data_IF_767560803681
#
_entry.id   IF_767560803681
#
_cell.length_a   1.000
_cell.length_b   1.000
_cell.length_c   1.000
_cell.angle_alpha   90.00
_cell.angle_beta   90.00
_cell.angle_gamma   90.00
#
_symmetry.space_group_name_H-M   'P 1'
#
loop_
_entity.id
_entity.type
_entity.pdbx_description
1 polymer ?
#
# COMPACT_ATOMS: atom_id res chain seq x y z
N UNK A 1 -13.05 8.33 -12.01
CA UNK A 1 -14.09 8.77 -11.52
C UNK A 1 -14.28 10.47 -10.75
N UNK A 2 -15.06 11.37 -11.30
CA UNK A 2 -14.07 12.24 -10.75
C UNK A 2 -15.37 12.27 -8.81
N UNK A 3 -14.15 12.76 -8.27
CA UNK A 3 -14.86 12.90 -6.67
C UNK A 3 -14.49 14.47 -5.98
N UNK A 4 -14.90 14.94 -5.57
CA UNK A 4 -14.73 16.12 -4.95
C UNK A 4 -14.41 16.43 -3.54
N UNK A 5 -13.55 17.51 -3.44
CA UNK A 5 -12.26 17.51 -2.35
C UNK A 5 -12.86 17.80 -0.96
N UNK A 6 -12.79 17.54 -0.01
CA UNK A 6 -13.17 17.43 1.20
C UNK A 6 -14.07 19.39 1.61
N UNK A 7 -13.46 20.11 1.16
CA UNK A 7 -14.19 21.43 1.23
C UNK A 7 -14.09 22.42 0.20
N UNK A 8 -15.01 21.59 -0.71
CA UNK A 8 -15.59 21.88 -1.99
C UNK A 8 -16.96 23.12 -1.77
N UNK A 9 -17.74 22.00 -1.09
CA UNK A 9 -19.03 22.68 -1.31
C UNK A 9 -19.97 21.30 -2.20
N UNK A 10 -18.88 20.56 -2.68
CA UNK A 10 -19.47 20.00 -3.81
C UNK A 10 -19.93 18.77 -3.07
N UNK A 11 -21.23 17.86 -3.31
CA UNK A 11 -21.83 16.31 -2.58
C UNK A 11 -20.87 15.44 -3.99
N UNK A 12 -20.54 14.72 -3.12
CA UNK A 12 -20.14 13.50 -4.29
C UNK A 12 -19.73 12.13 -3.42
N UNK A 13 -20.12 11.03 -3.66
CA UNK A 13 -19.58 9.85 -2.93
C UNK A 13 -18.17 10.05 -2.51
N UNK A 14 -17.53 9.05 -0.77
CA UNK A 14 -16.01 9.77 -0.41
C UNK A 14 -15.53 8.81 -1.50
N UNK A 15 -14.15 9.02 -1.61
CA UNK A 15 -12.87 8.09 -1.59
C UNK A 15 -13.30 6.65 -0.92
N UNK A 16 -13.89 6.42 0.51
CA UNK A 16 -13.97 5.83 0.85
C UNK A 16 -14.99 4.71 0.50
N UNK A 17 -15.68 5.67 0.08
CA UNK A 17 -17.41 4.57 -0.76
C UNK A 17 -16.98 4.04 -1.72
N UNK A 18 -16.36 5.15 -2.62
CA UNK A 18 -15.88 4.22 -4.15
C UNK A 18 -15.04 3.38 -3.88
N UNK A 19 -14.09 3.30 -2.99
CA UNK A 19 -13.19 2.20 -2.99
C UNK A 19 -13.46 1.08 -2.38
N UNK A 20 -14.64 1.50 -1.51
CA UNK A 20 -15.53 0.04 -1.04
C UNK A 20 -16.48 -0.68 -1.98
N UNK A 21 -17.21 0.59 -3.21
CA UNK A 21 -17.72 -0.51 -4.02
C UNK A 21 -16.69 -0.90 -4.97
N UNK A 22 -15.52 -0.42 -5.37
CA UNK A 22 -14.98 -1.06 -6.41
C UNK A 22 -14.19 -2.32 -5.82
N UNK A 23 -13.82 -2.26 -4.47
CA UNK A 23 -13.81 -3.85 -3.99
C UNK A 23 -14.80 -4.85 -3.96
N UNK A 24 -16.12 -4.49 -3.58
CA UNK A 24 -17.12 -5.65 -4.58
C UNK A 24 -17.07 -6.24 -5.47
N UNK A 25 -16.74 -5.68 -5.92
CA UNK A 25 -16.69 -5.46 -8.18
C UNK A 25 -14.99 -6.26 -8.31
N UNK A 26 -14.37 -6.26 -7.40
CA UNK A 26 -12.91 -7.02 -8.04
C UNK A 26 -11.73 -6.02 -8.21
N UNK A 27 -12.52 -5.08 -7.88
CA UNK A 27 -11.43 -3.49 -8.69
C UNK A 27 -10.36 -3.13 -7.56
N UNK A 28 -9.40 -2.32 -7.91
CA UNK A 28 -8.29 -1.67 -7.10
C UNK A 28 -8.50 -0.17 -7.52
N UNK A 29 -7.92 0.69 -6.67
CA UNK A 29 -7.61 1.94 -7.21
C UNK A 29 -6.14 2.63 -7.41
N UNK A 30 -5.73 3.42 -8.56
CA UNK A 30 -4.49 3.36 -8.92
C UNK A 30 -3.97 5.11 -8.95
N UNK A 31 -4.11 5.42 -10.11
CA UNK A 31 -3.74 7.24 -10.39
C UNK A 31 -4.51 7.85 -9.36
N UNK A 32 -4.22 9.24 -8.70
CA UNK A 32 -5.17 9.89 -8.48
C UNK A 32 -4.52 11.30 -9.19
N UNK A 33 -5.36 12.09 -9.15
CA UNK A 33 -5.17 13.23 -10.27
C UNK A 33 -6.26 14.56 -10.16
N UNK A 34 -5.43 15.78 -9.90
CA UNK A 34 -6.59 16.54 -9.80
C UNK A 34 -6.92 17.19 -10.99
N UNK A 35 -7.88 17.36 -11.48
CA UNK A 35 -8.88 17.96 -12.15
C UNK A 35 -9.45 19.35 -12.25
N UNK A 36 -9.99 19.65 -11.50
CA UNK A 36 -9.87 20.94 -11.31
C UNK A 36 -10.16 21.55 -9.51
N UNK A 37 -10.60 22.62 -8.86
CA UNK A 37 -10.43 23.25 -7.72
C UNK A 37 -11.24 22.89 -6.61
N UNK A 38 -12.31 21.99 -7.49
CA UNK A 38 -13.14 21.30 -6.35
C UNK A 38 -13.16 19.87 -6.52
N UNK A 39 -12.43 19.24 -7.35
CA UNK A 39 -12.79 17.85 -7.49
C UNK A 39 -10.99 16.79 -8.07
N UNK A 40 -10.92 15.87 -7.55
CA UNK A 40 -9.71 15.08 -8.14
C UNK A 40 -10.57 13.96 -8.86
N UNK A 41 -9.74 13.02 -9.83
CA UNK A 41 -10.28 12.35 -10.61
C UNK A 41 -8.95 11.13 -9.97
N UNK A 42 -10.10 9.61 -9.68
CA UNK A 42 -9.89 8.46 -9.62
C UNK A 42 -9.82 7.23 -9.99
N UNK A 43 -8.56 6.98 -10.71
CA UNK A 43 -8.91 5.83 -11.48
C UNK A 43 -9.11 4.05 -10.64
N UNK A 44 -9.99 3.71 -10.93
CA UNK A 44 -10.12 2.21 -10.74
C UNK A 44 -10.16 1.44 -11.86
N UNK A 45 -9.47 0.25 -11.91
CA UNK A 45 -9.01 -0.47 -12.68
C UNK A 45 -9.55 -2.19 -12.03
N UNK A 46 -9.75 -3.53 -12.88
CA UNK A 46 -10.02 -4.25 -12.60
C UNK A 46 -8.71 -5.32 -11.82
N UNK A 47 -8.53 -5.40 -11.00
CA UNK A 47 -7.66 -6.20 -9.87
C UNK A 47 -6.77 -7.19 -11.05
N UNK A 48 -5.70 -7.18 -11.64
CA UNK A 48 -5.22 -8.20 -12.80
C UNK A 48 -4.49 -9.37 -11.74
N UNK A 49 -3.95 -10.58 -12.20
CA UNK A 49 -3.92 -11.26 -11.48
C UNK A 49 -2.64 -11.49 -10.27
N UNK A 50 -1.65 -10.41 -10.88
CA UNK A 50 -0.20 -10.30 -9.93
C UNK A 50 -0.70 -9.13 -9.12
N UNK A 51 -1.87 -8.74 -9.22
CA UNK A 51 -2.06 -7.24 -7.85
C UNK A 51 -2.21 -7.70 -6.63
N UNK A 52 -1.18 -7.18 -5.78
CA UNK A 52 -0.87 -6.96 -4.07
C UNK A 52 -2.43 -6.82 -3.79
N UNK A 53 -2.70 -7.63 -2.71
CA UNK A 53 -3.24 -7.41 -1.62
C UNK A 53 -2.78 -6.73 -0.28
N UNK A 54 -3.90 -6.32 0.53
CA UNK A 54 -3.18 -5.29 1.89
C UNK A 54 -4.08 -5.78 2.23
N UNK A 55 -3.98 -6.43 4.20
CA UNK A 55 -4.60 -6.96 4.90
C UNK A 55 -5.69 -6.11 5.42
N UNK A 56 -5.73 -4.63 5.14
CA UNK A 56 -6.81 -3.91 5.19
C UNK A 56 -7.99 -4.27 4.02
N UNK A 57 -7.55 -3.88 2.88
CA UNK A 57 -8.66 -4.63 1.77
C UNK A 57 -9.21 -6.16 1.91
N UNK A 58 -8.31 -6.91 2.21
CA UNK A 58 -8.47 -8.15 2.96
C UNK A 58 -9.65 -8.76 3.85
N UNK A 59 -9.12 -8.04 5.01
CA UNK A 59 -10.15 -7.91 5.90
C UNK A 59 -11.98 -7.08 5.26
N UNK A 60 -12.01 -5.94 5.22
CA UNK A 60 -13.02 -5.49 3.98
C UNK A 60 -13.69 -6.54 3.28
N UNK A 61 -12.76 -7.13 2.41
CA UNK A 61 -13.53 -7.90 1.33
C UNK A 61 -14.13 -9.11 2.11
N UNK A 62 -13.44 -10.06 3.69
CA UNK A 62 -14.04 -10.92 4.34
C UNK A 62 -15.30 -10.52 4.90
N UNK A 63 -15.30 -9.08 5.51
CA UNK A 63 -16.40 -8.71 6.22
C UNK A 63 -17.88 -8.19 4.92
N UNK A 64 -17.45 -7.61 3.39
CA UNK A 64 -18.54 -7.93 2.69
C UNK A 64 -18.79 -9.56 1.95
N UNK A 65 -18.32 -10.41 2.20
CA UNK A 65 -18.41 -11.67 1.36
C UNK A 65 -19.41 -12.15 3.28
N UNK A 66 -19.28 -11.75 3.93
CA UNK A 66 -20.13 -11.85 5.45
C UNK A 66 -21.56 -11.23 5.45
N UNK A 67 -21.29 -10.22 4.47
CA UNK A 67 -22.77 -9.36 4.47
C UNK A 67 -23.06 -9.57 3.09
N UNK A 68 -22.95 -10.34 1.99
CA UNK A 68 -23.87 -10.15 1.38
C UNK A 68 -23.68 -9.45 -0.25
N UNK A 69 -22.30 -8.69 0.26
CA UNK A 69 -22.17 -7.42 -0.78
C UNK A 69 -21.57 -6.90 -1.61
N UNK A 70 -20.83 -8.45 -1.23
CA UNK A 70 -19.49 -9.00 -2.53
C UNK A 70 -20.08 -9.41 -3.88
N UNK A 71 -19.43 -9.17 -5.36
CA UNK A 71 -20.10 -9.16 -6.34
C UNK A 71 -19.68 -10.45 -6.67
N UNK A 72 -19.78 -11.49 -7.81
CA UNK A 72 -19.39 -12.69 -7.99
C UNK A 72 -17.91 -12.44 -9.21
N UNK A 73 -17.84 -10.78 -9.66
CA UNK A 73 -16.34 -10.67 -10.31
C UNK A 73 -15.41 -10.27 -8.93
N UNK A 74 -15.97 -9.95 -7.60
CA UNK A 74 -15.19 -9.66 -6.86
C UNK A 74 -14.81 -11.02 -6.24
N UNK A 75 -15.59 -12.08 -5.83
CA UNK A 75 -15.06 -13.18 -5.01
C UNK A 75 -14.34 -13.73 -6.35
N UNK A 76 -14.52 -13.47 -7.99
CA UNK A 76 -13.70 -14.29 -8.44
C UNK A 76 -11.90 -13.86 -8.69
N UNK A 77 -12.23 -12.61 -8.12
CA UNK A 77 -10.82 -11.60 -7.73
C UNK A 77 -9.98 -12.19 -6.68
N UNK A 78 -10.93 -12.57 -5.83
CA UNK A 78 -10.39 -13.37 -4.00
C UNK A 78 -9.90 -14.91 -5.04
N UNK A 79 -10.65 -15.39 -4.92
CA UNK A 79 -9.98 -16.73 -5.89
C UNK A 79 -8.99 -16.62 -6.74
N UNK A 80 -8.57 -15.87 -7.43
CA UNK A 80 -7.38 -15.93 -8.07
C UNK A 80 -5.97 -15.72 -7.17
N UNK A 81 -6.72 -14.35 -6.36
CA UNK A 81 -5.52 -14.28 -5.65
C UNK A 81 -5.39 -15.16 -4.30
N UNK A 82 -6.04 -16.02 -3.97
CA UNK A 82 -5.83 -17.44 -2.72
C UNK A 82 -5.39 -18.29 -3.77
N UNK A 83 -5.18 -18.65 -5.12
CA UNK A 83 -4.38 -19.82 -6.21
C UNK A 83 -3.17 -18.92 -5.85
N UNK A 84 -2.90 -17.92 -6.17
CA UNK A 84 -1.47 -17.19 -6.40
C UNK A 84 -0.61 -16.80 -5.39
N UNK A 85 -1.28 -16.95 -3.72
CA UNK A 85 -0.61 -16.58 -2.99
C UNK A 85 -0.73 -15.13 -2.39
N UNK A 86 -1.33 -14.24 -3.44
CA UNK A 86 -1.84 -12.93 -3.00
C UNK A 86 -2.72 -12.42 -2.06
N UNK A 87 -3.65 -13.49 -1.49
CA UNK A 87 -4.55 -13.61 -0.46
C UNK A 87 -3.72 -13.41 0.91
N UNK A 88 -2.57 -14.46 0.96
CA UNK A 88 -2.33 -14.87 2.13
C UNK A 88 -1.03 -13.71 2.22
N UNK A 89 -0.42 -13.61 0.92
CA UNK A 89 0.65 -12.46 1.11
C UNK A 89 0.10 -10.90 1.33
N UNK A 90 -0.75 -10.69 1.67
CA UNK A 90 -1.76 -9.72 2.18
C UNK A 90 -0.45 -8.74 3.10
N UNK A 91 -0.06 -7.48 2.54
CA UNK A 91 0.63 -6.43 3.37
C UNK A 91 0.02 -5.85 4.68
N UNK A 92 0.78 -5.70 5.81
CA UNK A 92 0.56 -4.71 6.85
C UNK A 92 0.51 -3.76 6.79
N UNK A 93 -0.67 -2.98 7.09
CA UNK A 93 -0.89 -1.77 6.61
C UNK A 93 0.31 -0.43 7.47
N UNK A 94 0.53 0.35 7.61
CA UNK A 94 1.37 1.42 7.47
C UNK A 94 1.65 1.91 9.08
N UNK A 95 0.31 1.68 9.67
CA UNK A 95 0.26 1.60 11.31
C UNK A 95 0.69 0.84 12.10
N UNK A 96 1.06 -1.04 11.03
CA UNK A 96 1.24 -1.83 12.22
C UNK A 96 3.16 -2.13 11.44
N UNK A 97 3.24 -1.54 10.87
CA UNK A 97 5.17 -1.43 10.56
C UNK A 97 6.13 -1.66 11.24
N UNK A 98 6.47 -2.75 11.38
CA UNK A 98 7.54 -2.52 12.67
C UNK A 98 8.76 -2.85 11.75
N UNK A 99 10.44 -2.43 12.20
CA UNK A 99 11.56 -2.65 11.66
C UNK A 99 11.90 -3.90 11.41
N UNK A 100 11.76 -4.74 10.49
CA UNK A 100 12.51 -5.98 10.33
C UNK A 100 14.02 -6.10 10.95
N UNK A 101 14.63 -7.23 11.93
CA UNK A 101 15.50 -7.06 12.52
C UNK A 101 16.89 -7.16 12.00
N UNK A 102 16.98 -7.92 10.44
CA UNK A 102 17.99 -7.65 9.33
C UNK A 102 18.27 -6.04 9.17
N UNK A 103 17.27 -5.58 8.90
CA UNK A 103 17.66 -3.86 8.54
C UNK A 103 17.94 -3.30 9.92
N UNK A 104 17.49 -3.68 10.83
CA UNK A 104 17.93 -2.95 12.04
C UNK A 104 19.23 -2.74 12.61
N UNK A 105 19.70 -4.39 12.68
CA UNK A 105 21.12 -5.10 12.34
C UNK A 105 22.07 -4.07 11.58
N UNK A 106 21.60 -3.70 10.32
CA UNK A 106 22.31 -2.89 9.34
C UNK A 106 22.36 -1.40 9.60
N UNK A 107 21.35 -1.04 10.44
CA UNK A 107 21.04 0.47 10.78
C UNK A 107 21.88 0.41 12.08
N UNK A 108 22.34 -0.59 12.75
CA UNK A 108 22.98 -0.34 13.95
C UNK A 108 24.77 -0.39 13.55
N UNK A 109 25.26 -0.80 12.33
CA UNK A 109 26.13 -0.60 11.87
C UNK A 109 26.58 0.65 11.15
N UNK A 110 25.84 1.91 10.77
CA UNK A 110 25.60 2.81 10.46
C UNK A 110 25.23 3.93 10.71
N UNK A 111 25.64 4.84 12.02
CA UNK A 111 25.15 5.93 13.25
C UNK A 111 24.48 7.06 12.26
N UNK A 112 25.08 6.97 10.94
CA UNK A 112 24.56 8.31 10.54
C UNK A 112 23.42 7.79 9.38
N UNK A 113 23.21 7.04 8.77
CA UNK A 113 22.20 6.16 8.36
C UNK A 113 21.06 6.49 9.47
N UNK A 114 21.15 5.39 10.90
CA UNK A 114 20.54 5.40 12.15
C UNK A 114 19.56 6.59 12.33
N UNK A 115 20.19 7.45 12.40
CA UNK A 115 20.26 8.88 13.02
C UNK A 115 18.98 9.38 11.62
N UNK A 116 19.31 9.64 10.50
CA UNK A 116 18.58 10.02 9.57
C UNK A 116 17.28 9.48 9.50
N UNK A 117 17.15 7.70 9.73
CA UNK A 117 16.19 7.17 9.27
C UNK A 117 15.29 7.56 10.80
N UNK A 118 15.74 7.64 11.60
CA UNK A 118 14.70 8.37 12.76
C UNK A 118 14.44 9.58 12.37
N UNK A 119 14.60 10.81 11.14
CA UNK A 119 14.04 12.16 11.43
C UNK A 119 12.78 11.38 9.88
N UNK A 120 12.93 10.81 9.70
CA UNK A 120 12.20 10.82 8.32
C UNK A 120 10.85 10.28 9.01
N UNK A 121 9.82 11.12 8.05
CA UNK A 121 8.04 10.82 8.02
C UNK A 121 7.63 9.75 7.93
N UNK A 122 6.50 9.47 8.61
CA UNK A 122 5.85 7.89 8.78
C UNK A 122 5.55 7.35 6.76
N UNK A 123 5.44 8.58 6.10
CA UNK A 123 5.18 8.19 4.53
C UNK A 123 6.63 7.08 3.73
N UNK A 124 8.24 7.88 4.15
CA UNK A 124 9.29 7.13 4.01
C UNK A 124 10.05 6.40 4.83
N UNK A 125 9.63 6.18 6.22
CA UNK A 125 9.71 5.16 6.94
C UNK A 125 9.15 3.85 6.53
N UNK A 126 7.52 4.30 5.72
CA UNK A 126 7.10 2.82 5.52
C UNK A 126 7.14 2.64 4.40
N UNK A 127 7.52 3.45 3.40
CA UNK A 127 8.05 3.12 1.92
C UNK A 127 9.44 2.17 1.84
N UNK A 128 10.28 2.37 3.24
CA UNK A 128 11.56 1.48 3.22
C UNK A 128 11.25 0.09 3.49
N UNK A 129 10.21 0.57 4.41
CA UNK A 129 10.28 -1.01 4.97
C UNK A 129 8.89 -2.19 4.41
N UNK A 130 8.07 -1.28 3.70
CA UNK A 130 7.15 -1.89 2.54
C UNK A 130 8.59 -2.77 1.79
N UNK A 131 9.48 -1.92 0.70
CA UNK A 131 9.71 -2.51 0.35
C UNK A 131 11.22 -3.65 0.59
N UNK A 132 11.15 -3.82 1.63
CA UNK A 132 12.23 -4.69 2.85
C UNK A 132 11.44 -6.07 3.05
N UNK A 133 10.16 -5.76 3.63
CA UNK A 133 9.21 -6.95 3.73
C UNK A 133 8.75 -7.62 2.19
N UNK A 134 8.74 -6.86 1.18
CA UNK A 134 7.97 -7.70 0.17
C UNK A 134 8.63 -7.72 -0.68
N UNK A 135 10.24 -8.26 -0.15
CA UNK A 135 11.09 -8.59 -1.15
C UNK A 135 11.23 -10.35 -0.45
N UNK A 136 10.81 -11.36 -1.69
CA UNK A 136 10.43 -12.60 -1.50
C UNK A 136 11.84 -13.08 -1.52
N UNK A 137 13.30 -12.81 -2.31
CA UNK A 137 14.08 -13.27 -2.53
C UNK A 137 15.08 -13.09 -1.54
N UNK A 138 15.74 -13.57 -0.56
CA UNK A 138 16.93 -13.44 0.26
C UNK A 138 17.85 -12.46 -0.41
N UNK A 139 18.37 -12.69 -1.54
CA UNK A 139 19.39 -11.66 -2.33
C UNK A 139 18.55 -10.39 -2.61
N UNK A 140 17.58 -10.58 -2.85
CA UNK A 140 16.96 -9.17 -3.28
C UNK A 140 17.26 -8.25 -1.94
N UNK A 141 16.53 -9.15 -0.73
CA UNK A 141 16.16 -7.96 0.39
C UNK A 141 17.50 -7.43 0.44
N UNK A 142 18.38 -8.49 0.67
CA UNK A 142 19.85 -7.72 1.30
C UNK A 142 20.22 -6.56 0.36
N UNK A 143 19.65 -6.70 -0.99
CA UNK A 143 20.27 -5.44 -1.84
C UNK A 143 19.65 -5.04 -1.60
N UNK A 144 17.98 -4.60 -1.50
CA UNK A 144 17.44 -3.39 -0.54
C UNK A 144 17.66 -2.99 0.29
N UNK A 145 18.03 -3.64 1.99
CA UNK A 145 18.52 -3.17 2.74
C UNK A 145 20.05 -2.29 2.54
N UNK A 146 21.16 -2.84 1.65
CA UNK A 146 22.44 -1.96 1.74
C UNK A 146 21.79 -0.46 0.70
N UNK A 147 20.81 -0.43 -0.35
CA UNK A 147 20.43 0.49 -1.06
C UNK A 147 20.17 1.38 0.08
N UNK A 148 18.99 0.85 0.65
CA UNK A 148 18.65 2.03 1.68
C UNK A 148 19.31 2.68 2.55
N UNK A 149 20.41 1.62 3.43
CA UNK A 149 21.27 2.31 4.31
C UNK A 149 22.44 3.16 3.69
N UNK A 150 22.70 3.12 2.28
CA UNK A 150 23.32 4.21 1.34
C UNK A 150 22.82 5.26 1.05
N UNK A 151 21.64 5.16 0.98
CA UNK A 151 20.51 6.13 0.56
C UNK A 151 20.35 7.12 2.35
N UNK A 152 20.07 6.59 3.31
CA UNK A 152 20.11 7.18 4.47
C UNK A 152 21.30 7.87 4.90
N UNK A 153 22.33 7.17 4.71
CA UNK A 153 23.63 8.14 4.78
C UNK A 153 24.02 9.37 3.90
N UNK A 154 23.55 9.31 2.80
CA UNK A 154 23.27 10.22 2.04
C UNK A 154 22.50 11.87 2.48
N UNK A 155 21.63 11.28 3.46
CA UNK A 155 20.44 12.08 4.13
C UNK A 155 19.30 12.46 3.20
N UNK A 156 19.14 11.07 1.96
CA UNK A 156 18.29 11.12 0.75
C UNK A 156 16.92 10.01 1.59
N UNK A 157 15.60 10.60 1.03
CA UNK A 157 14.71 9.78 1.21
C UNK A 157 13.91 9.75 -0.28
N UNK A 158 12.78 8.76 -0.43
CA UNK A 158 12.09 8.70 -1.03
C UNK A 158 10.85 9.54 -1.72
N UNK A 159 10.56 10.18 -0.60
CA UNK A 159 9.45 10.77 -1.22
C UNK A 159 9.91 12.58 -0.43
N UNK A 160 10.20 13.06 -1.42
CA UNK A 160 10.55 14.89 -1.16
C UNK A 160 9.36 15.59 -0.18
#
# INVERSE_FOLDING_TARGET
>A
MQIAKKKSGVVSVSYEEALESALCYGWIDSQKETFDEKTWLQRFTPRGSKTIWSKVNKEKAELFIKNGRMKPSGMKAIEIAKQNGQWDGAYEPQSSATIPEDFENELNKNSIAKAFFKTLDSRNRYAILFRIKSAKKQETRMKRIQQFIMMLEKGEKIYQ
#
